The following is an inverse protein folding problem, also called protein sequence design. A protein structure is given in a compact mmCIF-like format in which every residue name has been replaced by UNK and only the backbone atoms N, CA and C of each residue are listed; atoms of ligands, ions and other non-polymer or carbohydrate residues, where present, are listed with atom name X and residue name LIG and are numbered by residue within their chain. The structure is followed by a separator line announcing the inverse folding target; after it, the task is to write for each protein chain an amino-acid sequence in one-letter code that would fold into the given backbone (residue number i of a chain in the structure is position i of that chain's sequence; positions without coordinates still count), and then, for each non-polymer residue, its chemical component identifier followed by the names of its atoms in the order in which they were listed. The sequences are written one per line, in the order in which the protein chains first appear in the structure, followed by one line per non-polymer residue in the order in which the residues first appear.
data_IF_399262190432
#
_entry.id   IF_399262190432
#
_cell.length_a   1.000
_cell.length_b   1.000
_cell.length_c   1.000
_cell.angle_alpha   90.00
_cell.angle_beta   90.00
_cell.angle_gamma   90.00
#
_symmetry.space_group_name_H-M   'P 1'
#
loop_
_entity.id
_entity.type
_entity.pdbx_description
1 polymer ?
#
# COMPACT_ATOMS: atom_id res chain seq x y z
N UNK A 1 33.34 -13.65 12.31
CA UNK A 1 33.81 -12.62 12.90
C UNK A 1 34.02 -11.21 11.60
N UNK A 2 33.18 -10.96 11.14
CA UNK A 2 33.59 -9.51 10.43
C UNK A 2 33.04 -8.47 10.60
N UNK A 3 33.66 -7.35 10.12
CA UNK A 3 33.65 -5.90 10.56
C UNK A 3 32.39 -5.20 9.73
N UNK A 4 31.72 -4.17 10.42
CA UNK A 4 31.58 -3.09 9.23
C UNK A 4 32.12 -1.74 9.61
N UNK A 5 32.27 -1.16 8.33
CA UNK A 5 32.74 -0.10 8.22
C UNK A 5 32.01 1.06 7.88
N UNK A 6 31.83 2.22 8.37
CA UNK A 6 31.13 3.40 8.16
C UNK A 6 32.01 4.55 7.22
N UNK A 7 31.09 5.22 6.25
CA UNK A 7 32.03 5.65 5.24
C UNK A 7 30.44 6.99 5.69
N UNK A 8 31.27 8.62 5.84
CA UNK A 8 30.00 9.78 6.05
C UNK A 8 29.11 9.86 4.46
N UNK A 9 28.06 9.28 4.96
CA UNK A 9 27.14 9.44 3.73
C UNK A 9 26.00 9.03 4.26
N UNK A 10 24.87 9.73 4.35
CA UNK A 10 23.54 9.46 4.94
C UNK A 10 22.37 8.53 3.85
N UNK A 11 23.05 7.36 3.81
CA UNK A 11 21.92 6.08 3.44
C UNK A 11 22.32 5.14 3.97
N UNK A 12 21.27 4.59 4.64
CA UNK A 12 21.55 3.62 5.33
C UNK A 12 20.85 2.21 4.56
N UNK A 13 21.72 1.06 3.74
CA UNK A 13 21.12 0.26 3.14
C UNK A 13 21.01 -1.09 3.58
N UNK A 14 19.68 -1.81 4.10
CA UNK A 14 19.22 -3.08 5.28
C UNK A 14 19.63 -4.11 3.72
N UNK A 15 20.56 -5.27 4.31
CA UNK A 15 20.79 -6.22 3.58
C UNK A 15 20.20 -7.26 4.07
N UNK A 16 19.17 -7.78 3.53
CA UNK A 16 18.62 -9.16 4.23
C UNK A 16 19.27 -10.29 3.24
N UNK A 17 19.99 -10.74 4.36
CA UNK A 17 20.65 -12.42 3.04
C UNK A 17 19.61 -13.88 3.58
N UNK A 18 18.85 -13.94 2.39
CA UNK A 18 18.01 -15.20 2.82
C UNK A 18 19.06 -16.81 2.74
N UNK A 19 19.67 -17.29 4.17
CA UNK A 19 20.14 -18.47 4.21
C UNK A 19 18.79 -19.80 3.67
N UNK A 20 18.28 -19.93 2.33
CA UNK A 20 17.74 -20.96 1.66
C UNK A 20 18.26 -21.45 0.40
N UNK A 21 18.34 -22.88 0.17
CA UNK A 21 18.80 -23.08 -1.14
C UNK A 21 17.79 -23.57 -2.15
N UNK A 22 17.16 -21.70 -2.80
CA UNK A 22 16.75 -21.84 -4.07
C UNK A 22 17.14 -21.87 -5.46
N UNK A 23 17.45 -22.57 -6.34
CA UNK A 23 18.89 -22.05 -7.59
C UNK A 23 18.38 -20.98 -7.87
N UNK A 24 20.07 -20.44 -8.50
CA UNK A 24 20.02 -19.54 -9.31
C UNK A 24 20.69 -18.06 -8.53
N UNK A 25 21.17 -17.03 -9.37
CA UNK A 25 21.76 -15.92 -8.57
C UNK A 25 20.21 -14.85 -8.77
N UNK A 26 20.07 -14.69 -7.47
CA UNK A 26 18.86 -14.01 -7.21
C UNK A 26 19.78 -12.62 -6.41
N UNK A 27 19.35 -11.46 -7.64
CA UNK A 27 20.01 -9.94 -7.35
C UNK A 27 19.42 -9.56 -6.12
N UNK A 28 20.26 -9.18 -4.93
CA UNK A 28 20.42 -8.85 -3.95
C UNK A 28 19.38 -7.14 -3.76
N UNK A 29 18.06 -7.10 -3.97
CA UNK A 29 16.97 -5.82 -4.26
C UNK A 29 17.67 -5.50 -2.74
N UNK A 30 18.11 -3.94 -2.78
CA UNK A 30 18.32 -3.40 -1.42
C UNK A 30 16.87 -3.04 -1.34
N UNK A 31 16.61 -2.68 0.38
CA UNK A 31 15.13 -2.19 0.61
C UNK A 31 15.53 -0.95 0.89
N UNK A 32 14.92 0.47 0.34
CA UNK A 32 15.06 1.55 0.58
C UNK A 32 14.21 2.52 1.61
N UNK A 33 14.61 2.54 2.94
CA UNK A 33 13.84 3.08 3.87
C UNK A 33 13.72 4.55 3.92
N UNK A 34 12.51 5.30 3.43
CA UNK A 34 12.47 6.58 3.80
C UNK A 34 12.09 7.05 5.23
N UNK A 35 12.41 7.94 6.17
CA UNK A 35 12.43 8.32 7.50
C UNK A 35 11.66 9.16 7.97
N UNK A 36 11.14 9.70 6.61
CA UNK A 36 10.60 11.45 6.97
C UNK A 36 8.85 11.05 7.76
N UNK A 37 8.28 10.05 7.91
CA UNK A 37 7.24 10.15 9.05
C UNK A 37 5.85 9.87 8.50
N UNK A 38 5.79 9.69 7.05
CA UNK A 38 4.55 9.94 6.54
C UNK A 38 3.74 8.90 5.84
N UNK A 39 4.21 7.86 5.85
CA UNK A 39 3.88 6.50 5.03
C UNK A 39 5.59 5.37 4.89
N UNK A 40 5.38 4.47 4.45
CA UNK A 40 6.92 3.63 4.15
C UNK A 40 5.82 3.21 3.02
N UNK A 41 7.32 3.26 1.67
CA UNK A 41 6.65 2.70 0.31
C UNK A 41 7.76 2.21 0.09
N UNK A 42 7.57 0.42 -0.17
CA UNK A 42 8.70 -0.90 -0.07
C UNK A 42 8.36 -1.26 -1.75
N UNK A 43 9.14 -0.57 -1.92
CA UNK A 43 9.46 -1.42 -3.81
C UNK A 43 9.93 -2.42 -3.98
N UNK A 44 9.17 -3.81 -3.99
CA UNK A 44 10.30 -4.99 -4.46
C UNK A 44 9.34 -5.56 -5.50
N UNK A 45 9.92 -6.43 -6.32
CA UNK A 45 9.34 -7.27 -7.51
C UNK A 45 7.84 -8.00 -7.08
N UNK A 46 7.69 -7.74 -5.87
CA UNK A 46 5.79 -8.17 -5.15
C UNK A 46 6.29 -6.85 -4.38
N UNK A 47 5.21 -5.89 -4.44
CA UNK A 47 5.10 -4.75 -3.58
C UNK A 47 4.47 -5.24 -2.39
N UNK A 48 5.22 -4.24 -1.52
CA UNK A 48 4.99 -4.55 0.37
C UNK A 48 4.60 -3.65 0.92
N UNK A 49 4.71 -3.50 2.14
CA UNK A 49 3.91 -2.87 3.20
C UNK A 49 4.66 -2.63 4.47
N UNK A 50 4.56 -1.97 5.46
CA UNK A 50 5.12 -1.39 6.86
C UNK A 50 4.64 -0.79 7.18
N UNK A 51 3.89 -1.35 9.02
CA UNK A 51 3.06 -0.80 9.73
C UNK A 51 3.06 -1.36 10.98
N UNK A 52 2.91 -1.39 12.13
CA UNK A 52 2.37 -1.87 13.70
C UNK A 52 1.03 -2.80 13.61
N UNK A 53 1.68 -4.16 12.73
CA UNK A 53 0.69 -5.31 12.91
C UNK A 53 -0.25 -5.85 13.79
N UNK A 54 0.80 -6.02 15.10
CA UNK A 54 0.30 -6.40 16.21
C UNK A 54 0.11 -5.82 17.56
N UNK A 55 0.33 -3.87 17.32
CA UNK A 55 -0.31 -3.27 17.93
C UNK A 55 0.91 -2.72 19.06
N UNK A 56 2.11 -3.10 19.13
CA UNK A 56 2.94 -3.16 19.78
C UNK A 56 4.00 -1.81 19.68
N UNK A 57 3.94 -0.88 19.20
CA UNK A 57 4.52 0.04 18.65
C UNK A 57 5.68 0.18 18.21
N UNK A 58 6.47 -1.26 17.02
CA UNK A 58 6.80 -1.23 16.43
C UNK A 58 6.18 -1.56 14.71
N UNK A 59 7.42 -0.99 14.41
CA UNK A 59 6.37 -1.00 12.23
C UNK A 59 6.99 -2.50 11.87
N UNK A 60 5.77 -2.94 11.75
CA UNK A 60 6.24 -4.86 11.13
C UNK A 60 6.55 -4.72 9.35
N UNK A 61 6.84 -5.68 8.74
CA UNK A 61 6.90 -5.83 7.76
C UNK A 61 6.19 -6.78 6.96
N UNK A 62 5.42 -6.47 5.87
CA UNK A 62 4.76 -7.05 4.85
C UNK A 62 4.75 -7.31 3.87
N UNK A 63 4.39 -8.73 2.99
CA UNK A 63 4.21 -9.31 1.56
C UNK A 63 3.08 -9.62 1.50
N UNK A 64 2.20 -10.32 0.31
CA UNK A 64 0.86 -11.01 0.54
C UNK A 64 0.99 -11.76 0.96
N UNK A 65 1.94 -12.97 1.13
CA UNK A 65 1.78 -14.27 1.61
C UNK A 65 2.59 -14.16 3.39
N UNK A 66 3.18 -12.91 3.81
CA UNK A 66 3.40 -12.91 5.17
C UNK A 66 3.79 -12.11 5.75
N UNK A 67 3.59 -11.54 6.83
CA UNK A 67 4.48 -10.00 7.62
C UNK A 67 5.43 -10.72 9.10
N UNK A 68 5.97 -10.08 9.32
CA UNK A 68 7.50 -10.19 9.90
C UNK A 68 7.82 -8.89 10.93
N UNK A 69 7.26 -9.47 11.87
CA UNK A 69 7.15 -8.86 13.21
C UNK A 69 8.62 -8.55 13.50
N UNK A 70 8.77 -6.87 14.48
CA UNK A 70 9.75 -6.31 14.33
C UNK A 70 10.08 -7.11 15.70
N UNK A 71 11.70 -6.96 15.79
CA UNK A 71 12.13 -7.48 17.19
C UNK A 71 12.05 -6.21 18.30
N UNK A 72 12.30 -6.02 19.25
CA UNK A 72 12.81 -4.40 19.76
C UNK A 72 14.16 -3.75 19.49
N UNK A 73 15.48 -4.88 18.70
CA UNK A 73 16.40 -3.99 17.91
C UNK A 73 16.21 -4.51 16.68
N UNK A 74 15.85 -3.81 15.35
CA UNK A 74 15.49 -4.26 14.00
C UNK A 74 16.78 -4.47 13.72
N UNK A 75 18.15 -3.94 14.08
CA UNK A 75 19.39 -4.02 13.40
C UNK A 75 20.20 -5.22 13.99
N UNK A 76 19.52 -5.74 14.98
CA UNK A 76 20.65 -6.95 16.20
C UNK A 76 19.61 -8.27 16.30
N UNK A 77 18.01 -7.94 16.21
CA UNK A 77 17.12 -8.98 16.37
C UNK A 77 16.49 -9.72 15.50
N UNK A 78 15.72 -10.81 16.01
CA UNK A 78 15.83 -12.09 14.76
C UNK A 78 13.81 -11.74 14.43
N UNK A 79 13.39 -11.29 13.07
CA UNK A 79 12.39 -10.57 12.72
C UNK A 79 11.34 -12.25 12.60
N UNK A 80 10.46 -12.28 13.18
CA UNK A 80 9.16 -13.41 13.36
C UNK A 80 8.66 -13.45 12.49
N UNK A 81 8.37 -14.49 11.54
CA UNK A 81 7.43 -14.12 10.48
C UNK A 81 6.21 -14.94 10.72
N UNK A 82 4.87 -14.39 10.14
CA UNK A 82 3.83 -14.91 10.53
C UNK A 82 2.71 -15.12 9.11
N UNK A 83 2.38 -16.17 8.60
CA UNK A 83 1.60 -16.25 7.60
C UNK A 83 0.13 -15.17 7.20
N UNK A 84 0.63 -14.61 5.95
CA UNK A 84 -0.80 -13.85 5.42
C UNK A 84 -1.08 -14.33 4.26
N UNK A 85 -2.27 -14.23 3.82
CA UNK A 85 -2.41 -13.79 2.47
C UNK A 85 -3.49 -12.75 2.03
N UNK A 86 -3.22 -12.02 1.28
CA UNK A 86 -3.92 -10.67 0.83
C UNK A 86 -3.51 -10.62 -0.95
N UNK A 87 -4.55 -9.64 -1.41
CA UNK A 87 -4.45 -9.46 -2.49
C UNK A 87 -5.76 -10.34 -3.45
N UNK A 88 -5.59 -11.74 -3.10
CA UNK A 88 -6.33 -12.46 -3.73
C UNK A 88 -7.90 -12.56 -3.26
N UNK A 89 -8.96 -13.04 -4.50
CA UNK A 89 -10.76 -12.95 -3.97
C UNK A 89 -10.84 -14.41 -3.38
N UNK A 90 -9.89 -14.87 -3.46
CA UNK A 90 -9.75 -17.00 -3.59
C UNK A 90 -9.45 -17.04 -1.74
N UNK A 91 -9.04 -16.15 -0.92
CA UNK A 91 -8.67 -16.27 0.26
C UNK A 91 -6.70 -17.07 0.51
N UNK A 92 -6.11 -16.39 -1.09
CA UNK A 92 -4.87 -16.69 -1.41
C UNK A 92 -4.13 -15.20 -1.49
N UNK A 93 -2.78 -15.36 -1.35
CA UNK A 93 -2.25 -14.45 -1.69
C UNK A 93 -1.97 -14.29 -3.29
N UNK A 94 -1.87 -12.74 -3.85
CA UNK A 94 -2.17 -12.40 -5.24
C UNK A 94 -1.16 -11.15 -5.21
N UNK A 95 -0.66 -11.01 -6.75
CA UNK A 95 0.44 -9.72 -7.09
C UNK A 95 -0.44 -8.52 -6.29
N UNK A 96 -0.32 -7.76 -4.88
CA UNK A 96 -0.84 -6.30 -4.52
C UNK A 96 0.30 -5.41 -5.04
N UNK A 97 -0.11 -4.45 -5.41
CA UNK A 97 1.33 -3.54 -4.98
C UNK A 97 1.51 -2.74 -4.25
N UNK A 98 0.98 -1.67 -3.51
CA UNK A 98 1.26 -0.95 -1.85
C UNK A 98 0.08 -2.17 -1.00
N UNK A 99 0.48 -2.09 0.57
CA UNK A 99 0.19 -3.01 1.50
C UNK A 99 0.27 -1.59 2.46
N UNK A 100 -0.98 -0.98 2.70
CA UNK A 100 -0.98 -0.13 3.83
C UNK A 100 -1.71 -0.55 5.14
N UNK A 101 -1.40 -0.34 6.50
CA UNK A 101 -1.81 -0.90 7.29
C UNK A 101 -2.46 0.37 8.32
N UNK A 102 -3.74 0.38 8.76
CA UNK A 102 -4.37 1.19 9.09
C UNK A 102 -5.74 0.63 10.12
N UNK A 103 -6.08 1.00 11.24
CA UNK A 103 -7.46 0.35 11.92
C UNK A 103 -8.35 1.17 10.78
N UNK A 104 -9.20 0.66 10.18
CA UNK A 104 -10.39 0.81 9.57
C UNK A 104 -11.59 0.72 9.84
N UNK A 105 -11.58 -0.01 11.27
CA UNK A 105 -13.05 -0.16 11.90
C UNK A 105 -13.10 0.31 13.21
N UNK A 106 -12.04 1.08 13.63
CA UNK A 106 -11.76 1.87 15.16
C UNK A 106 -12.13 0.97 15.73
N UNK A 107 -11.40 -0.23 15.92
CA UNK A 107 -11.97 -1.56 16.81
C UNK A 107 -10.66 -1.38 17.47
N UNK A 108 -9.53 -0.45 17.45
CA UNK A 108 -8.18 -0.56 17.99
C UNK A 108 -6.92 -1.85 17.65
N UNK A 109 -7.35 -2.35 16.58
CA UNK A 109 -6.83 -3.39 15.99
C UNK A 109 -6.19 -2.70 14.72
N UNK A 110 -4.75 -3.00 14.32
CA UNK A 110 -4.54 -2.32 12.88
C UNK A 110 -4.86 -3.37 11.68
N UNK A 111 -6.00 -2.68 10.49
CA UNK A 111 -6.18 -3.51 9.82
C UNK A 111 -5.22 -3.56 8.58
N UNK A 112 -5.40 -4.05 7.56
CA UNK A 112 -4.73 -4.30 6.29
C UNK A 112 -5.40 -3.36 4.53
N UNK A 113 -4.95 -2.60 4.26
CA UNK A 113 -5.41 -1.99 3.05
C UNK A 113 -4.54 -2.31 1.84
N UNK A 114 -5.11 -3.27 0.65
CA UNK A 114 -4.22 -2.87 -0.81
C UNK A 114 -5.40 -3.42 -1.82
N UNK A 115 -4.64 -4.12 -2.89
CA UNK A 115 -5.51 -4.23 -4.24
C UNK A 115 -4.84 -5.16 -5.21
N UNK A 116 -5.70 -5.38 -6.01
CA UNK A 116 -5.65 -6.40 -7.02
C UNK A 116 -4.55 -6.05 -8.55
N UNK A 117 -3.36 -6.09 -8.49
CA UNK A 117 -2.87 -4.81 -9.46
C UNK A 117 -3.05 -5.51 -10.92
N UNK A 118 -3.18 -6.62 -11.13
CA UNK A 118 -3.52 -7.45 -12.24
C UNK A 118 -5.06 -7.72 -12.84
N UNK A 119 -5.82 -7.23 -11.93
CA UNK A 119 -7.19 -7.59 -12.15
C UNK A 119 -7.92 -6.34 -11.43
N UNK A 120 -9.17 -6.91 -10.35
CA UNK A 120 -10.10 -6.18 -10.07
C UNK A 120 -10.18 -6.24 -8.72
N UNK A 121 -10.19 -5.10 -8.35
CA UNK A 121 -10.40 -5.48 -6.64
C UNK A 121 -9.51 -4.37 -5.62
N UNK A 122 -10.33 -3.73 -4.89
CA UNK A 122 -9.69 -2.88 -3.68
C UNK A 122 -9.93 -3.48 -2.71
N UNK A 123 -9.48 -3.48 -1.35
CA UNK A 123 -9.65 -4.55 -0.46
C UNK A 123 -9.17 -4.11 0.56
N UNK A 124 -9.77 -4.16 2.16
CA UNK A 124 -9.63 -4.31 3.40
C UNK A 124 -9.50 -5.26 3.97
N UNK A 125 -8.74 -6.03 4.76
CA UNK A 125 -8.64 -7.26 5.50
C UNK A 125 -8.73 -7.11 7.11
N UNK A 126 -9.46 -7.02 7.50
CA UNK A 126 -9.82 -6.58 8.83
C UNK A 126 -9.84 -7.96 10.24
N UNK A 127 -8.54 -7.29 10.66
CA UNK A 127 -7.66 -8.01 12.25
C UNK A 127 -9.17 -8.71 12.87
N UNK A 128 -8.81 -9.53 13.51
CA UNK A 128 -9.60 -10.33 14.64
C UNK A 128 -8.73 -10.89 15.52
N UNK A 129 -9.16 -10.79 16.77
CA UNK A 129 -7.92 -11.57 18.17
C UNK A 129 -9.24 -12.27 18.52
N UNK A 130 -8.87 -13.75 18.58
CA UNK A 130 -9.85 -14.54 19.19
C UNK A 130 -8.79 -15.25 19.90
N UNK A 131 -8.91 -15.89 21.73
CA UNK A 131 -8.25 -16.96 21.82
C UNK A 131 -6.44 -16.28 21.96
N UNK A 132 -5.87 -15.51 21.84
CA UNK A 132 -5.12 -15.24 21.09
C UNK A 132 -4.25 -15.52 19.87
N UNK A 133 -5.20 -15.69 19.26
CA UNK A 133 -5.33 -16.14 17.43
C UNK A 133 -5.61 -14.94 17.02
N UNK A 134 -4.46 -14.74 15.97
CA UNK A 134 -4.84 -13.75 14.68
C UNK A 134 -5.55 -14.37 13.58
N UNK A 135 -6.91 -13.79 13.19
CA UNK A 135 -7.73 -14.30 11.79
C UNK A 135 -7.95 -12.64 11.00
N UNK A 136 -8.34 -12.72 9.94
CA UNK A 136 -8.43 -11.36 9.01
C UNK A 136 -9.42 -11.71 8.33
N UNK A 137 -10.53 -11.36 8.10
CA UNK A 137 -11.91 -10.60 7.31
C UNK A 137 -11.53 -10.31 6.00
N UNK A 138 -11.80 -10.03 4.97
CA UNK A 138 -11.69 -9.24 3.42
C UNK A 138 -12.91 -8.75 3.30
N UNK A 139 -12.70 -7.50 3.23
CA UNK A 139 -13.87 -7.19 2.47
C UNK A 139 -13.59 -5.83 1.29
N UNK A 140 -14.28 -5.95 0.52
CA UNK A 140 -14.55 -5.41 -0.90
C UNK A 140 -14.43 -4.06 -1.02
N UNK A 141 -13.82 -2.84 -1.07
CA UNK A 141 -14.13 -1.67 -1.31
C UNK A 141 -14.60 -1.23 -2.75
N UNK A 142 -14.19 -1.63 -3.43
CA UNK A 142 -14.48 -1.73 -4.87
C UNK A 142 -13.64 -2.72 -6.34
N UNK A 143 -14.80 -3.53 -6.49
CA UNK A 143 -13.69 -4.17 -7.95
C UNK A 143 -14.73 -4.07 -9.15
N UNK A 144 -15.28 -2.86 -9.36
CA UNK A 144 -16.05 -2.03 -10.63
C UNK A 144 -15.13 -1.84 -11.39
N UNK A 145 -14.02 -1.37 -11.25
CA UNK A 145 -12.30 -1.02 -12.26
C UNK A 145 -11.20 -2.04 -12.26
N UNK A 146 -10.41 -1.88 -13.10
CA UNK A 146 -9.58 -2.91 -12.65
C UNK A 146 -7.79 -2.19 -13.35
N UNK A 147 -6.81 -3.17 -12.55
CA UNK A 147 -5.44 -2.42 -12.73
C UNK A 147 -5.10 -0.94 -11.38
N UNK A 148 -5.83 -1.17 -10.32
CA UNK A 148 -5.45 -0.34 -8.82
C UNK A 148 -3.63 -0.66 -8.90
N UNK A 149 -3.06 -0.02 -9.23
CA UNK A 149 -1.87 -0.13 -8.87
C UNK A 149 -0.52 0.53 -7.95
N UNK A 150 -1.48 1.74 -7.82
CA UNK A 150 -0.99 2.71 -6.83
C UNK A 150 -2.42 2.64 -5.57
N UNK A 151 -2.11 2.53 -4.30
CA UNK A 151 -3.06 3.07 -3.04
C UNK A 151 -2.17 4.11 -2.46
N UNK A 152 -2.69 5.44 -2.47
CA UNK A 152 -2.14 6.24 -1.54
C UNK A 152 -2.89 6.20 -0.26
N UNK A 153 -3.12 6.83 1.13
CA UNK A 153 -3.81 7.18 2.19
C UNK A 153 -3.34 8.43 2.21
N UNK A 154 -4.67 9.22 2.49
CA UNK A 154 -4.80 10.68 3.26
C UNK A 154 -5.66 11.27 3.97
N UNK A 155 -5.54 11.85 4.91
CA UNK A 155 -7.25 12.59 5.09
C UNK A 155 -7.31 13.78 3.69
N UNK A 156 -8.60 13.49 3.16
CA UNK A 156 -8.56 14.14 2.31
C UNK A 156 -9.47 15.80 2.19
N UNK A 157 -10.84 15.31 3.17
CA UNK A 157 -11.80 16.27 3.54
C UNK A 157 -11.32 17.22 4.96
N UNK A 158 -10.54 16.65 5.69
CA UNK A 158 -9.66 17.08 6.63
C UNK A 158 -10.55 16.33 7.84
N UNK A 159 -11.28 15.42 8.00
CA UNK A 159 -12.50 14.82 9.15
C UNK A 159 -11.44 14.03 10.23
N UNK A 160 -10.05 13.52 9.78
CA UNK A 160 -9.26 13.11 10.69
C UNK A 160 -8.72 11.61 10.11
N UNK A 161 -9.48 11.14 8.98
CA UNK A 161 -10.13 9.59 8.82
C UNK A 161 -9.05 9.96 7.71
N UNK A 162 -8.00 8.56 7.59
CA UNK A 162 -7.57 8.09 6.28
C UNK A 162 -8.20 7.77 5.08
N UNK A 163 -8.51 8.42 3.86
CA UNK A 163 -8.75 7.45 2.53
C UNK A 163 -8.01 7.00 1.76
N UNK A 164 -8.26 7.50 0.65
CA UNK A 164 -7.91 6.18 -0.47
C UNK A 164 -7.81 6.66 -1.54
N UNK A 165 -6.70 7.47 -1.89
CA UNK A 165 -6.42 7.82 -3.34
C UNK A 165 -5.83 6.59 -4.01
N UNK A 166 -6.51 6.74 -5.36
CA UNK A 166 -6.04 5.34 -5.96
C UNK A 166 -6.67 5.66 -8.12
N UNK A 167 -5.85 5.07 -8.75
CA UNK A 167 -6.30 4.69 -10.24
C UNK A 167 -5.89 3.65 -10.67
N UNK A 168 -6.32 3.82 -12.27
CA UNK A 168 -6.15 2.56 -13.65
C UNK A 168 -4.83 3.02 -13.79
N UNK A 169 -4.13 2.04 -13.80
CA UNK A 169 -2.30 1.87 -14.32
C UNK A 169 -3.01 1.49 -15.65
N UNK A 170 -3.04 2.04 -16.95
CA UNK A 170 -3.79 1.69 -18.15
C UNK A 170 -3.03 1.18 -18.80
N UNK A 171 -3.14 -0.24 -19.41
CA UNK A 171 -2.40 -0.94 -19.85
C UNK A 171 -1.25 -1.21 -19.43
N UNK A 172 -1.12 -1.80 -17.94
CA UNK A 172 -0.21 -2.03 -17.07
C UNK A 172 0.52 -3.21 -18.13
N UNK A 173 0.54 -4.07 -18.26
CA UNK A 173 1.24 -5.53 -19.44
C UNK A 173 0.42 -4.76 -20.26
N UNK A 174 0.54 -3.95 -21.15
CA UNK A 174 0.71 -3.83 -23.19
C UNK A 174 -0.90 -4.28 -22.87
N UNK A 175 -1.76 -3.92 -22.15
CA UNK A 175 -3.02 -4.42 -22.42
C UNK A 175 -3.56 -6.00 -22.28
N UNK A 176 -3.15 -6.91 -21.91
CA UNK A 176 -3.28 -8.05 -21.82
C UNK A 176 -3.64 -8.33 -20.68
N UNK A 177 -3.76 -7.94 -19.12
CA UNK A 177 -4.59 -7.95 -18.01
C UNK A 177 -5.95 -7.49 -18.15
N UNK A 178 -6.55 -8.15 -17.05
CA UNK A 178 -8.09 -8.35 -17.41
C UNK A 178 -8.63 -6.74 -17.28
N UNK A 179 -9.67 -6.14 -17.92
CA UNK A 179 -9.52 -5.03 -18.19
C UNK A 179 -8.51 -3.76 -18.57
N UNK A 180 -7.23 -4.39 -19.39
CA UNK A 180 -6.04 -3.61 -19.69
C UNK A 180 -6.88 -2.21 -20.74
N UNK A 181 -7.84 -2.73 -21.76
CA UNK A 181 -8.34 -1.53 -22.55
C UNK A 181 -9.65 -0.74 -22.27
N UNK A 182 -9.92 -1.05 -20.78
CA UNK A 182 -11.19 -0.11 -19.88
C UNK A 182 -10.27 1.22 -19.64
N UNK A 183 -11.84 2.25 -19.87
CA UNK A 183 -11.28 3.70 -19.76
C UNK A 183 -10.15 3.93 -18.46
N UNK A 184 -9.40 4.89 -18.34
CA UNK A 184 -8.53 5.45 -17.10
C UNK A 184 -9.59 5.88 -17.24
N UNK A 185 -8.99 5.81 -15.38
CA UNK A 185 -9.52 6.57 -14.30
C UNK A 185 -8.81 7.08 -13.27
N UNK A 186 -9.23 8.15 -12.10
CA UNK A 186 -8.78 8.51 -10.71
C UNK A 186 -9.67 8.27 -9.86
N UNK A 187 -9.64 7.90 -8.66
CA UNK A 187 -10.39 7.87 -7.77
C UNK A 187 -9.76 8.23 -6.64
N UNK A 188 -11.25 8.51 -5.67
CA UNK A 188 -11.12 8.99 -4.45
C UNK A 188 -12.10 8.07 -3.37
N UNK A 189 -11.52 7.52 -2.20
CA UNK A 189 -12.46 6.75 -1.64
C UNK A 189 -13.13 7.44 -0.01
N UNK A 190 -13.80 8.02 0.14
CA UNK A 190 -13.73 9.07 1.54
C UNK A 190 -14.37 7.93 2.13
N UNK A 191 -13.47 7.59 3.90
CA UNK A 191 -13.74 6.49 4.55
C UNK A 191 -14.77 7.63 5.96
N UNK A 192 -15.79 6.68 5.57
CA UNK A 192 -16.98 7.15 7.04
C UNK A 192 -15.82 5.93 8.02
N UNK A 193 -15.30 6.32 8.82
CA UNK A 193 -14.87 5.34 10.18
C UNK A 193 -15.48 5.07 11.20
N UNK A 194 -15.79 3.78 11.44
CA UNK A 194 -16.22 3.44 12.74
C UNK A 194 -16.67 2.03 12.88
N UNK A 195 -17.09 1.47 13.96
CA UNK A 195 -17.66 -0.01 14.04
C UNK A 195 -18.17 -0.40 12.47
N UNK A 196 -18.56 -0.02 11.63
CA UNK A 196 -19.45 0.05 10.24
C UNK A 196 -18.67 0.73 9.64
N UNK A 197 -17.48 0.41 8.81
CA UNK A 197 -16.58 2.04 8.24
C UNK A 197 -17.47 1.52 6.73
N UNK A 198 -18.05 3.16 5.91
CA UNK A 198 -18.06 3.10 5.04
C UNK A 198 -17.41 3.70 4.20
N UNK A 199 -17.16 2.60 2.79
CA UNK A 199 -16.23 3.62 1.83
C UNK A 199 -17.24 4.79 0.90
N UNK A 200 -17.56 6.01 0.69
CA UNK A 200 -17.95 6.38 -0.31
C UNK A 200 -16.95 7.01 -1.27
N UNK A 201 -17.50 6.34 -3.00
CA UNK A 201 -16.75 6.39 -4.04
C UNK A 201 -16.67 7.89 -4.37
N UNK A 202 -15.71 8.94 -4.87
CA UNK A 202 -15.79 9.90 -5.94
C UNK A 202 -14.42 9.59 -6.97
N UNK A 203 -15.17 9.95 -8.04
CA UNK A 203 -14.56 9.77 -9.57
C UNK A 203 -13.72 10.98 -9.69
N UNK A 204 -12.59 11.25 -10.01
CA UNK A 204 -11.79 12.37 -10.09
C UNK A 204 -11.91 12.74 -11.30
N UNK A 205 -11.29 11.42 -12.29
CA UNK A 205 -11.67 11.26 -14.05
C UNK A 205 -11.43 10.19 -13.87
N UNK A 206 -12.67 10.34 -15.41
CA UNK A 206 -12.59 8.92 -15.98
C UNK A 206 -12.91 9.18 -17.58
N UNK A 207 -12.27 7.97 -18.06
CA UNK A 207 -12.46 8.36 -19.86
C UNK A 207 -11.65 9.34 -20.65
N UNK A 208 -10.64 10.40 -19.74
CA UNK A 208 -10.12 11.44 -20.22
C UNK A 208 -9.06 11.02 -20.50
N UNK A 209 -8.38 9.78 -20.75
CA UNK A 209 -7.06 9.51 -20.71
C UNK A 209 -5.71 9.87 -19.54
N UNK A 210 -6.79 10.35 -18.44
CA UNK A 210 -5.72 10.32 -17.21
C UNK A 210 -6.32 8.87 -16.32
N UNK A 211 -4.94 8.57 -16.09
CA UNK A 211 -4.42 7.68 -15.09
C UNK A 211 -3.57 7.63 -14.35
N UNK A 212 -3.31 6.42 -13.65
CA UNK A 212 -2.41 6.63 -12.53
C UNK A 212 -1.24 5.57 -12.68
N UNK A 213 -0.33 6.17 -11.98
CA UNK A 213 1.32 5.32 -12.41
C UNK A 213 0.89 4.31 -11.07
N UNK A 214 2.55 3.89 -10.57
CA UNK A 214 2.40 3.17 -9.16
C UNK A 214 2.65 4.00 -7.93
N UNK A 215 2.91 5.10 -8.31
CA UNK A 215 2.54 5.84 -7.00
C UNK A 215 2.10 7.53 -7.47
N UNK A 216 1.09 7.94 -6.00
CA UNK A 216 0.12 8.89 -6.45
C UNK A 216 0.46 9.99 -5.53
N UNK A 217 1.43 10.86 -5.62
CA UNK A 217 1.61 12.28 -4.65
C UNK A 217 0.43 12.76 -3.89
N UNK A 218 -0.10 12.85 -2.74
CA UNK A 218 -0.71 13.66 -2.01
C UNK A 218 -0.24 14.52 -1.41
N UNK A 219 -0.34 15.82 -1.78
CA UNK A 219 0.10 16.92 -0.59
C UNK A 219 -0.12 18.13 -1.24
N UNK A 220 -0.50 19.52 -0.15
CA UNK A 220 -0.77 20.74 -0.38
C UNK A 220 0.71 21.70 -1.34
N UNK A 221 -0.31 21.60 -2.91
CA UNK A 221 0.84 22.13 -3.56
C UNK A 221 0.62 23.66 -3.42
N UNK A 222 -0.21 24.39 -3.83
CA UNK A 222 -0.27 25.64 -3.35
C UNK A 222 0.16 26.13 -2.12
N UNK A 223 -0.43 25.63 -1.28
CA UNK A 223 -0.10 25.93 0.43
C UNK A 223 -1.12 26.78 0.48
N UNK A 224 -2.44 26.47 0.33
CA UNK A 224 -3.58 26.92 0.81
C UNK A 224 -4.38 25.99 2.00
N UNK A 225 -3.82 24.90 2.51
CA UNK A 225 -4.08 23.89 3.82
C UNK A 225 -4.75 22.87 3.37
N UNK A 226 -5.50 22.99 2.22
CA UNK A 226 -5.58 21.47 1.72
C UNK A 226 -4.88 20.22 0.88
N UNK A 227 -5.31 19.57 0.50
CA UNK A 227 -3.97 18.34 0.22
C UNK A 227 -4.53 17.99 -1.63
N UNK A 228 -3.59 17.94 -2.36
CA UNK A 228 -3.91 17.89 -3.69
C UNK A 228 -3.48 16.88 -4.02
N UNK A 229 -4.02 16.36 -5.27
CA UNK A 229 -3.59 15.08 -6.05
C UNK A 229 -2.85 14.72 -7.11
N UNK A 230 -1.38 14.64 -7.72
CA UNK A 230 -0.89 14.90 -8.41
C UNK A 230 -0.94 13.18 -9.01
N UNK A 231 -0.94 12.96 -10.77
CA UNK A 231 -0.95 12.18 -10.88
C UNK A 231 -0.16 11.81 -12.47
N UNK A 232 0.44 11.05 -12.10
CA UNK A 232 1.21 10.48 -13.67
C UNK A 232 1.22 8.82 -14.33
N UNK A 233 0.41 9.23 -15.31
CA UNK A 233 0.06 7.71 -16.28
C UNK A 233 0.98 7.00 -16.84
N UNK A 234 1.09 6.09 -16.72
CA UNK A 234 1.94 5.45 -18.04
C UNK A 234 1.10 5.64 -19.43
N UNK A 235 0.52 5.67 -19.55
CA UNK A 235 -0.36 6.76 -20.58
C UNK A 235 -1.08 8.43 -20.19
N UNK A 236 -0.47 9.39 -20.42
CA UNK A 236 -1.53 10.41 -19.78
C UNK A 236 -0.74 10.98 -18.64
N UNK A 237 -1.16 12.12 -18.37
CA UNK A 237 -0.47 13.46 -17.38
C UNK A 237 1.54 13.80 -17.36
N UNK A 238 1.91 14.59 -16.33
CA UNK A 238 1.12 15.08 -15.32
C UNK A 238 0.36 15.75 -15.52
N UNK A 239 -1.03 15.12 -14.23
CA UNK A 239 -1.84 16.13 -14.29
C UNK A 239 -2.17 16.31 -12.53
N UNK A 240 -2.76 17.87 -11.90
CA UNK A 240 -2.70 18.14 -10.98
C UNK A 240 -4.01 18.39 -11.19
N UNK A 241 -4.53 17.54 -9.83
CA UNK A 241 -5.98 17.82 -9.53
C UNK A 241 -6.17 18.82 -8.34
N UNK A 242 -6.12 20.32 -8.28
CA UNK A 242 -6.55 21.12 -7.39
C UNK A 242 -7.86 20.80 -6.07
N UNK A 243 -7.34 20.61 -5.03
CA UNK A 243 -8.92 20.27 -4.04
C UNK A 243 -8.83 21.39 -3.75
N UNK A 244 -10.66 21.79 -3.48
CA UNK A 244 -11.09 22.98 -3.03
C UNK A 244 -12.20 22.47 -1.42
N UNK A 245 -12.21 21.61 -1.18
CA UNK A 245 -12.49 21.53 0.25
C UNK A 245 -11.75 21.88 1.44
N UNK A 246 -12.47 23.05 2.16
CA UNK A 246 -11.45 23.55 2.76
C UNK A 246 -11.99 23.29 4.43
#
# INVERSE_FOLDING_TARGET
MQTVSISQTQRVSIHIEFTGTLGGPQQSDPLILDLAGDGIDLTSEKDGGAGDINGDGRPDILRPDAWFEAPEDPRAGQWKEHPLAVGGKDGKADHTPHICVYDVNADGLNDIITSLAHGYGIFWYQQSMEDGKRSWIQHTIDDTWSQPHAITLADLDADGDLDIVTGKRYKAHNGHDPGGMEPAGVYWYELERGAEPKWNRHTISLGEGIGAGMNIPVVDLDGDGDLDIVVTGKYGGPVWFENQTK
#
